data_IF_162446315690
#
_entry.id   IF_162446315690
#
_cell.length_a   1.000
_cell.length_b   1.000
_cell.length_c   1.000
_cell.angle_alpha   90.00
_cell.angle_beta   90.00
_cell.angle_gamma   90.00
#
_symmetry.space_group_name_H-M   'P 1'
#
loop_
_entity.id
_entity.type
_entity.pdbx_description
1 polymer ?
#
# COMPACT_ATOMS: atom_id res chain seq x y z
N UNK A 1 4.97 8.46 -19.39
CA UNK A 1 5.84 9.30 -19.84
C UNK A 1 7.65 9.43 -19.09
N UNK A 2 8.49 10.00 -19.77
CA UNK A 2 10.02 9.61 -19.30
C UNK A 2 9.86 10.73 -18.04
N UNK A 3 10.46 10.53 -17.22
CA UNK A 3 11.12 11.44 -16.61
C UNK A 3 12.41 11.73 -16.00
N UNK A 4 12.82 12.13 -15.85
CA UNK A 4 14.71 12.25 -15.13
C UNK A 4 14.70 12.95 -13.43
N UNK A 5 14.99 11.89 -12.80
CA UNK A 5 15.23 12.46 -11.49
C UNK A 5 16.41 11.76 -10.78
N UNK A 6 17.32 12.49 -10.20
CA UNK A 6 18.34 12.08 -9.66
C UNK A 6 18.08 11.52 -8.27
N UNK A 7 18.38 10.06 -8.08
CA UNK A 7 18.28 9.50 -7.17
C UNK A 7 19.72 9.33 -6.19
N UNK A 8 20.28 9.27 -5.16
CA UNK A 8 21.40 8.62 -4.37
C UNK A 8 21.64 7.14 -4.90
N UNK A 9 23.10 6.74 -4.68
CA UNK A 9 23.18 5.35 -5.16
C UNK A 9 22.56 4.66 -3.90
N UNK A 10 22.47 4.53 -2.66
CA UNK A 10 22.48 4.04 -1.53
C UNK A 10 20.86 3.62 -1.81
N UNK A 11 19.91 4.41 -1.95
CA UNK A 11 18.81 4.46 -2.04
C UNK A 11 18.10 3.56 -3.61
N UNK A 12 18.62 4.28 -4.45
CA UNK A 12 18.56 3.34 -5.72
C UNK A 12 19.45 1.76 -5.35
N UNK A 13 20.10 1.55 -4.79
CA UNK A 13 20.89 0.32 -4.15
C UNK A 13 19.57 -0.68 -3.70
N UNK A 14 19.00 0.32 -2.05
CA UNK A 14 17.97 -0.40 -1.52
C UNK A 14 16.74 -0.46 -2.31
N UNK A 15 16.22 0.37 -3.49
CA UNK A 15 15.40 0.16 -3.46
C UNK A 15 15.61 -0.93 -4.57
N UNK A 16 16.48 -1.23 -5.48
CA UNK A 16 16.56 -2.88 -5.76
C UNK A 16 16.64 -4.01 -5.22
N UNK A 17 16.84 -3.86 -3.81
CA UNK A 17 17.01 -4.85 -2.95
C UNK A 17 15.88 -5.37 -2.30
N UNK A 18 14.94 -4.16 -2.24
CA UNK A 18 13.87 -4.13 -1.45
C UNK A 18 12.88 -5.06 -2.52
N UNK A 19 12.56 -4.29 -3.80
CA UNK A 19 11.75 -4.77 -4.75
C UNK A 19 12.27 -5.94 -5.58
N UNK A 20 13.30 -6.45 -5.29
CA UNK A 20 14.36 -7.76 -6.00
C UNK A 20 14.35 -7.89 -7.36
N UNK A 21 13.89 -6.09 -7.89
CA UNK A 21 14.18 -5.75 -9.59
C UNK A 21 15.01 -6.39 -10.36
N UNK A 22 15.21 -6.45 -11.21
CA UNK A 22 16.08 -6.74 -12.34
C UNK A 22 16.75 -5.46 -13.10
N UNK A 23 15.90 -3.98 -12.95
CA UNK A 23 16.11 -3.20 -13.64
C UNK A 23 16.47 -1.78 -12.98
N UNK A 24 16.57 -0.62 -12.74
CA UNK A 24 16.93 0.30 -11.78
C UNK A 24 15.65 0.88 -12.55
N UNK A 25 14.66 1.13 -13.48
CA UNK A 25 13.55 1.00 -13.90
C UNK A 25 12.30 0.45 -13.34
N UNK A 26 12.52 -0.81 -12.68
CA UNK A 26 11.74 -1.79 -12.40
C UNK A 26 11.73 -1.51 -10.69
N UNK A 27 12.60 -1.33 -9.88
CA UNK A 27 12.81 -0.87 -9.21
C UNK A 27 12.25 0.40 -7.99
N UNK A 28 12.26 1.75 -9.45
CA UNK A 28 11.90 3.15 -9.16
C UNK A 28 10.10 2.68 -8.82
N UNK A 29 9.78 2.09 -10.42
CA UNK A 29 8.52 2.25 -10.30
C UNK A 29 7.93 1.09 -9.28
N UNK A 30 8.36 0.11 -8.94
CA UNK A 30 8.38 -1.00 -7.99
C UNK A 30 7.69 -0.21 -6.26
N UNK A 31 9.05 0.85 -6.32
CA UNK A 31 9.28 1.51 -5.10
C UNK A 31 8.23 2.70 -5.13
N UNK A 32 7.32 3.28 -5.95
CA UNK A 32 6.43 4.14 -6.52
C UNK A 32 5.09 3.63 -6.35
N UNK A 33 4.97 2.06 -6.34
CA UNK A 33 3.31 1.72 -6.11
C UNK A 33 3.34 0.75 -4.97
N UNK A 34 4.59 0.55 -4.37
CA UNK A 34 4.51 0.33 -2.96
C UNK A 34 4.43 1.29 -2.00
N UNK A 35 4.91 2.87 -2.24
CA UNK A 35 4.54 4.07 -1.31
C UNK A 35 2.79 4.27 -1.74
N UNK A 36 2.35 4.26 -2.75
CA UNK A 36 0.81 4.88 -3.08
C UNK A 36 -0.08 3.31 -2.32
N UNK A 37 0.43 2.71 -2.72
CA UNK A 37 -0.22 1.67 -1.46
C UNK A 37 -0.59 1.66 -0.49
N UNK A 38 0.30 1.77 0.48
CA UNK A 38 0.54 2.24 1.63
C UNK A 38 -0.17 3.80 2.20
N UNK A 39 -0.14 5.14 1.43
CA UNK A 39 -0.41 5.68 1.15
C UNK A 39 -2.54 5.78 1.48
N UNK A 40 -2.92 4.92 0.34
CA UNK A 40 -4.23 4.79 -0.22
C UNK A 40 -4.83 3.77 1.11
N UNK A 41 -4.05 3.24 2.31
CA UNK A 41 -4.35 2.54 2.93
C UNK A 41 -4.48 3.52 4.45
N UNK A 42 -3.50 4.35 4.36
CA UNK A 42 -3.47 5.50 5.69
C UNK A 42 -4.75 6.13 5.34
N UNK A 43 -4.98 6.77 4.21
CA UNK A 43 -6.01 7.46 3.68
C UNK A 43 -7.13 6.42 3.85
N UNK A 44 -7.48 5.92 3.47
CA UNK A 44 -8.91 4.42 3.89
C UNK A 44 -8.91 4.23 5.17
N UNK A 45 -8.00 4.45 6.34
CA UNK A 45 -7.87 4.25 7.61
C UNK A 45 -8.78 5.37 8.53
N UNK A 46 -8.98 6.54 7.50
CA UNK A 46 -9.52 8.07 7.87
C UNK A 46 -10.91 7.64 8.16
N UNK A 47 -11.37 6.47 7.54
CA UNK A 47 -12.75 6.39 7.10
C UNK A 47 -13.11 5.26 8.05
N UNK A 48 -11.99 5.23 8.84
CA UNK A 48 -12.78 3.83 10.26
C UNK A 48 -13.72 4.25 11.10
N UNK A 49 -15.06 3.59 11.18
CA UNK A 49 -15.91 4.04 11.71
C UNK A 49 -17.04 5.62 11.50
N UNK A 50 -17.02 5.61 9.94
CA UNK A 50 -17.48 6.87 8.98
C UNK A 50 -18.78 6.00 8.03
N UNK A 51 -18.87 4.64 8.64
CA UNK A 51 -19.65 4.21 7.52
C UNK A 51 -20.75 3.43 8.56
N UNK A 52 -22.05 4.21 8.56
CA UNK A 52 -22.87 3.70 9.88
C UNK A 52 -23.41 2.39 9.61
N UNK A 53 -23.64 1.89 7.96
CA UNK A 53 -24.53 0.83 7.27
C UNK A 53 -23.10 -0.69 7.65
N UNK A 54 -21.95 -0.19 8.36
CA UNK A 54 -21.13 -1.54 8.14
C UNK A 54 -21.55 -2.29 8.97
N UNK A 55 -21.41 -3.61 8.88
CA UNK A 55 -21.42 -4.72 10.08
C UNK A 55 -20.46 -4.52 11.16
N UNK A 56 -20.50 -4.62 12.72
CA UNK A 56 -19.88 -4.81 13.40
C UNK A 56 -19.28 -5.73 13.60
N UNK A 57 -17.75 -6.39 14.40
CA UNK A 57 -16.98 -7.38 14.16
C UNK A 57 -18.42 -8.23 15.48
N UNK A 58 -19.16 -7.14 16.37
CA UNK A 58 -19.85 -8.25 17.25
C UNK A 58 -20.89 -8.84 17.21
N UNK A 59 -21.67 -7.74 15.82
CA UNK A 59 -22.72 -8.36 14.87
C UNK A 59 -22.94 -9.37 14.38
N UNK A 60 -21.62 -9.28 13.38
CA UNK A 60 -21.21 -11.01 12.38
C UNK A 60 -20.59 -11.98 13.08
N UNK A 61 -20.27 -11.95 14.28
CA UNK A 61 -20.05 -13.11 15.19
C UNK A 61 -21.29 -13.61 15.47
N UNK A 62 -22.15 -12.81 16.03
CA UNK A 62 -23.91 -13.67 16.22
C UNK A 62 -24.86 -13.68 15.14
N UNK A 63 -24.33 -13.32 13.72
CA UNK A 63 -24.88 -14.04 12.35
C UNK A 63 -23.94 -15.00 12.77
N UNK A 64 -22.99 -15.25 13.11
CA UNK A 64 -22.40 -16.84 12.33
C UNK A 64 -22.87 -17.75 13.11
N UNK A 65 -22.96 -17.35 14.33
CA UNK A 65 -23.61 -17.96 15.47
C UNK A 65 -24.88 -19.23 15.40
N UNK A 66 -25.34 -18.06 14.18
CA UNK A 66 -27.02 -17.90 13.97
C UNK A 66 -27.68 -19.23 12.74
N UNK A 67 -26.22 -19.20 12.09
CA UNK A 67 -26.28 -20.09 10.68
C UNK A 67 -25.80 -21.79 10.65
#
# INVERSE_FOLDING_TARGET
MKTTVDIPDQELADAIRFTKAKTKREAVVGAIVYFNQRMRMAELARYAGTCPDLITPEELQAARRRG
#
